data_IF_501154730050
#
_entry.id   IF_501154730050
#
_cell.length_a   1.000
_cell.length_b   1.000
_cell.length_c   1.000
_cell.angle_alpha   90.00
_cell.angle_beta   90.00
_cell.angle_gamma   90.00
#
_symmetry.space_group_name_H-M   'P 1'
#
loop_
_entity.id
_entity.type
_entity.pdbx_description
1 polymer ?
#
# COMPACT_ATOMS: atom_id res chain seq x y z
N UNK A 1 5.67 -26.48 -15.11
CA UNK A 1 5.28 -24.73 -14.59
C UNK A 1 3.73 -24.32 -15.59
N UNK A 2 2.46 -24.21 -15.22
CA UNK A 2 1.81 -23.47 -15.86
C UNK A 2 1.54 -21.95 -16.62
N UNK A 3 1.67 -22.05 -18.11
CA UNK A 3 1.87 -20.71 -18.55
C UNK A 3 0.54 -20.02 -18.25
N UNK A 4 0.16 -19.47 -17.40
CA UNK A 4 -0.53 -18.78 -16.71
C UNK A 4 -0.59 -17.32 -17.56
N UNK A 5 -1.78 -17.98 -18.55
CA UNK A 5 -2.15 -16.06 -18.89
C UNK A 5 -2.24 -14.70 -18.48
N UNK A 6 -1.56 -14.01 -18.88
CA UNK A 6 -1.50 -12.60 -18.29
C UNK A 6 -2.10 -11.98 -17.05
N UNK A 7 -3.58 -11.80 -17.43
CA UNK A 7 -4.57 -11.94 -16.47
C UNK A 7 -4.62 -13.17 -15.45
N UNK A 8 -4.21 -14.18 -15.70
CA UNK A 8 -4.51 -15.47 -14.43
C UNK A 8 -3.20 -15.10 -13.33
N UNK A 9 -2.05 -14.55 -13.89
CA UNK A 9 -0.69 -14.13 -13.01
C UNK A 9 -0.82 -13.35 -12.83
N UNK A 10 -1.72 -11.70 -12.84
CA UNK A 10 -2.45 -11.09 -11.94
C UNK A 10 -3.00 -11.01 -11.31
N UNK A 11 -3.86 -12.23 -11.32
CA UNK A 11 -4.67 -12.47 -10.42
C UNK A 11 -4.04 -13.20 -9.05
N UNK A 12 -3.07 -13.83 -9.32
CA UNK A 12 -2.48 -14.85 -8.34
C UNK A 12 -1.53 -13.71 -7.34
N UNK A 13 -0.99 -12.65 -8.35
CA UNK A 13 0.11 -11.75 -7.56
C UNK A 13 -1.19 -10.85 -6.67
N UNK A 14 -2.01 -10.73 -6.97
CA UNK A 14 -3.27 -9.93 -6.38
C UNK A 14 -3.31 -10.70 -4.95
N UNK A 15 -4.06 -11.93 -5.33
CA UNK A 15 -4.12 -13.18 -4.21
C UNK A 15 -2.78 -13.23 -3.23
N UNK A 16 -1.72 -13.24 -3.65
CA UNK A 16 -0.81 -13.18 -3.05
C UNK A 16 -0.53 -12.25 -2.12
N UNK A 17 -0.21 -11.26 -2.62
CA UNK A 17 -0.26 -9.52 -2.11
C UNK A 17 -1.14 -9.42 -0.53
N UNK A 18 -2.04 -9.75 -1.08
CA UNK A 18 -3.61 -9.39 -0.07
C UNK A 18 -3.31 -9.77 1.31
N UNK A 19 -2.79 -11.59 1.67
CA UNK A 19 -2.37 -11.64 3.33
C UNK A 19 -1.22 -10.65 3.82
N UNK A 20 0.22 -10.39 2.78
CA UNK A 20 1.07 -9.57 3.05
C UNK A 20 0.87 -8.12 4.05
N UNK A 21 -0.30 -7.72 3.12
CA UNK A 21 -1.09 -6.12 3.44
C UNK A 21 -1.74 -6.15 4.20
N UNK A 22 -2.30 -7.49 4.53
CA UNK A 22 -3.51 -7.25 5.98
C UNK A 22 -3.31 -7.03 7.22
N UNK A 23 -2.12 -7.03 7.29
CA UNK A 23 -1.63 -6.38 9.21
C UNK A 23 -1.79 -5.18 8.82
N UNK A 24 -1.21 -3.62 7.34
CA UNK A 24 -1.56 -2.63 7.87
C UNK A 24 -2.14 -1.93 7.52
N UNK A 25 -3.47 -2.82 6.68
CA UNK A 25 -5.19 -2.45 6.76
C UNK A 25 -5.62 -1.52 7.75
N UNK A 26 -5.87 -1.80 8.49
CA UNK A 26 -6.53 -1.41 10.00
C UNK A 26 -5.34 -0.22 10.28
N UNK A 27 -3.58 -0.21 10.76
CA UNK A 27 -3.54 1.04 10.89
C UNK A 27 -3.49 2.14 10.19
N UNK A 28 -3.28 2.02 8.85
CA UNK A 28 -3.11 2.85 7.50
C UNK A 28 -4.81 3.53 7.30
N UNK A 29 -5.55 2.66 7.37
CA UNK A 29 -7.48 3.23 7.51
C UNK A 29 -7.50 4.50 8.54
N UNK A 30 -7.32 3.55 9.49
CA UNK A 30 -7.36 5.11 10.75
C UNK A 30 -6.58 6.00 11.10
N UNK A 31 -5.73 5.60 10.27
CA UNK A 31 -4.82 7.46 9.94
C UNK A 31 -5.16 7.96 8.77
N UNK A 32 -5.89 7.86 7.42
CA UNK A 32 -6.49 7.82 6.56
C UNK A 32 -6.40 7.68 5.63
N UNK A 33 -5.57 6.70 5.29
CA UNK A 33 -5.13 6.30 3.99
C UNK A 33 -5.82 5.35 3.29
N UNK A 34 -5.88 5.66 1.70
CA UNK A 34 -6.63 5.27 1.30
C UNK A 34 -6.38 3.78 0.52
N UNK A 35 -6.53 2.56 0.29
CA UNK A 35 -5.98 1.48 -0.57
C UNK A 35 -5.92 1.27 -2.13
N UNK A 36 -5.09 1.22 -2.45
CA UNK A 36 -5.31 1.23 -4.17
C UNK A 36 -4.30 -0.11 -4.41
N UNK A 37 -5.18 -0.85 -5.93
CA UNK A 37 -3.91 -1.56 -6.30
C UNK A 37 -4.25 -1.50 -7.89
N UNK A 38 -2.68 -1.41 -8.19
CA UNK A 38 -2.30 -1.17 -9.86
C UNK A 38 -1.88 -2.65 -9.96
N UNK A 39 -2.79 -2.88 -11.24
CA UNK A 39 -2.51 -3.90 -12.07
C UNK A 39 -2.14 -3.96 -13.45
N UNK A 40 -1.18 -4.35 -13.70
CA UNK A 40 -0.48 -3.48 -14.78
C UNK A 40 0.36 -5.28 -15.85
N UNK A 41 0.94 -5.27 -16.87
CA UNK A 41 1.48 -6.01 -17.68
C UNK A 41 3.12 -6.03 -16.83
N UNK A 42 3.54 -5.20 -16.08
CA UNK A 42 4.99 -5.19 -15.82
C UNK A 42 4.32 -5.83 -14.07
N UNK A 43 3.38 -5.27 -13.45
CA UNK A 43 3.63 -5.67 -12.06
C UNK A 43 1.96 -5.57 -11.25
N UNK A 44 2.27 -5.96 -10.23
CA UNK A 44 1.09 -5.82 -9.14
C UNK A 44 1.62 -5.44 -8.35
N UNK A 45 0.89 -4.60 -7.64
CA UNK A 45 1.15 -3.90 -6.61
C UNK A 45 0.12 -2.95 -5.43
N UNK A 46 -0.11 -3.22 -3.97
CA UNK A 46 -0.92 -2.46 -3.22
C UNK A 46 -0.29 -1.09 -2.95
N UNK A 47 -0.70 0.17 -2.70
CA UNK A 47 -0.27 0.64 -2.36
C UNK A 47 -1.32 1.73 -1.32
N UNK A 48 -1.09 2.14 -0.60
CA UNK A 48 -1.40 2.92 0.34
C UNK A 48 -1.10 4.41 0.46
N UNK A 49 -2.25 5.32 0.29
CA UNK A 49 -2.39 6.62 -0.01
C UNK A 49 -2.89 7.78 0.48
N UNK A 50 -2.66 8.78 1.06
CA UNK A 50 -3.54 9.92 1.87
C UNK A 50 -2.47 11.51 0.99
N UNK A 51 -3.58 12.28 0.62
CA UNK A 51 -3.53 13.33 -0.03
C UNK A 51 -3.61 14.09 1.50
N UNK A 52 -2.42 15.13 1.24
CA UNK A 52 -1.94 16.15 2.30
C UNK A 52 -1.90 17.26 1.48
N UNK A 53 -2.17 18.58 2.78
CA UNK A 53 -2.03 19.79 1.84
C UNK A 53 -0.90 20.11 2.54
N UNK A 54 0.00 20.66 1.68
CA UNK A 54 1.11 21.39 1.32
C UNK A 54 1.52 22.75 1.78
N UNK A 55 0.16 23.11 2.30
CA UNK A 55 -0.10 25.09 2.68
C UNK A 55 0.23 24.39 4.32
N UNK A 56 0.01 22.87 5.09
CA UNK A 56 -0.06 22.82 6.48
C UNK A 56 0.88 21.80 6.86
N UNK A 57 2.09 22.66 6.77
CA UNK A 57 3.11 21.74 6.88
C UNK A 57 3.20 21.32 8.33
N UNK A 58 2.34 21.64 8.93
CA UNK A 58 2.71 20.69 10.75
C UNK A 58 2.28 19.47 10.01
N UNK A 59 0.66 19.41 9.71
CA UNK A 59 0.14 18.02 9.32
C UNK A 59 0.64 17.01 8.25
N UNK A 60 1.50 17.65 7.51
CA UNK A 60 2.41 16.95 6.31
C UNK A 60 3.65 16.27 7.46
N UNK A 61 4.53 17.19 8.53
CA UNK A 61 5.29 16.48 9.08
C UNK A 61 4.94 15.89 9.59
N UNK A 62 3.59 15.75 10.72
CA UNK A 62 2.69 14.69 11.35
C UNK A 62 3.12 13.77 10.80
N UNK A 63 2.49 13.49 9.37
CA UNK A 63 2.15 12.36 8.67
C UNK A 63 3.54 11.58 8.09
N UNK A 64 4.41 12.44 8.13
CA UNK A 64 5.61 12.22 8.20
C UNK A 64 6.29 11.33 9.07
N UNK A 65 6.00 11.72 10.31
CA UNK A 65 6.61 10.97 11.38
C UNK A 65 6.06 10.18 11.82
N UNK A 66 4.26 9.97 12.23
CA UNK A 66 3.82 8.87 11.89
C UNK A 66 4.35 7.48 10.96
N UNK A 67 4.28 7.72 9.70
CA UNK A 67 5.18 7.18 9.00
C UNK A 67 5.78 5.89 9.70
N UNK A 68 6.90 7.23 9.58
CA UNK A 68 8.45 6.87 10.12
C UNK A 68 7.94 6.06 11.05
N UNK A 69 7.57 6.04 12.25
CA UNK A 69 6.95 4.97 13.50
C UNK A 69 6.52 4.29 13.18
N UNK A 70 5.86 3.66 12.16
CA UNK A 70 5.01 2.44 11.90
C UNK A 70 5.67 1.81 11.29
N UNK A 71 6.69 1.79 10.49
CA UNK A 71 7.77 1.57 9.79
C UNK A 71 9.10 1.39 10.47
N UNK A 72 9.74 2.18 11.09
CA UNK A 72 10.75 2.29 11.68
C UNK A 72 11.68 0.59 12.21
N UNK A 73 10.28 -0.13 13.08
CA UNK A 73 11.16 -0.96 13.44
C UNK A 73 10.61 -2.40 12.70
N UNK A 74 10.20 -2.26 11.29
CA UNK A 74 9.97 -3.77 10.71
C UNK A 74 11.19 -3.83 9.32
N UNK A 75 12.13 -2.66 9.31
CA UNK A 75 13.32 -2.95 8.26
C UNK A 75 14.67 -3.86 9.18
#
# INVERSE_FOLDING_TARGET
PEDLGTDELAKQAKYYLQPMVAKFRKPLRDAGFDEQTEMNERYVAVTFQRAVDFRKFDEVAQAVRWCKQQFASKA
#
